data_IF_711661505420
#
_entry.id   IF_711661505420
#
_cell.length_a   1.000
_cell.length_b   1.000
_cell.length_c   1.000
_cell.angle_alpha   90.00
_cell.angle_beta   90.00
_cell.angle_gamma   90.00
#
_symmetry.space_group_name_H-M   'P 1'
#
loop_
_entity.id
_entity.type
_entity.pdbx_description
1 polymer ?
#
# COMPACT_ATOMS: atom_id res chain seq x y z
N UNK A 1 11.31 2.42 -3.23
CA UNK A 1 11.82 3.74 -3.65
C UNK A 1 13.55 3.43 -2.63
N UNK A 2 14.61 3.40 -3.58
CA UNK A 2 15.60 3.57 -2.30
C UNK A 2 16.19 4.72 -2.72
N UNK A 3 16.55 5.57 -1.58
CA UNK A 3 17.16 6.95 -1.71
C UNK A 3 18.79 6.63 -1.70
N UNK A 4 19.34 6.34 -2.97
CA UNK A 4 20.93 6.24 -3.05
C UNK A 4 21.78 6.83 -2.11
N UNK A 5 21.30 8.54 -1.58
CA UNK A 5 22.05 9.10 -1.08
C UNK A 5 22.01 8.98 0.59
N UNK A 6 21.23 8.26 0.85
CA UNK A 6 21.41 7.83 2.47
C UNK A 6 21.34 6.20 2.42
N UNK A 7 22.03 6.15 3.99
CA UNK A 7 22.81 4.85 4.32
C UNK A 7 21.87 4.39 5.44
N UNK A 8 21.69 2.82 5.54
CA UNK A 8 20.72 1.88 6.79
C UNK A 8 18.89 2.38 6.57
N UNK A 9 18.79 2.33 6.96
CA UNK A 9 17.26 2.42 7.11
C UNK A 9 16.44 3.58 5.91
N UNK A 10 17.24 4.56 6.33
CA UNK A 10 16.92 5.72 5.50
C UNK A 10 16.66 5.49 3.97
N UNK A 11 17.36 4.60 3.81
CA UNK A 11 18.22 3.72 1.94
C UNK A 11 16.52 3.67 1.30
N UNK A 12 15.69 3.01 2.93
CA UNK A 12 14.23 2.56 2.09
C UNK A 12 12.98 3.06 2.31
N UNK A 13 12.93 3.90 1.37
CA UNK A 13 11.70 4.76 1.33
C UNK A 13 10.24 4.36 0.36
N UNK A 14 9.05 4.64 0.93
CA UNK A 14 7.70 4.44 0.77
C UNK A 14 7.59 5.35 -0.50
N UNK A 15 7.28 4.74 -1.50
CA UNK A 15 6.77 5.34 -3.15
C UNK A 15 5.88 6.48 -2.52
N UNK A 16 4.36 5.73 -1.68
CA UNK A 16 3.71 6.92 -1.86
C UNK A 16 3.86 7.79 -1.22
N UNK A 17 4.36 8.22 0.56
CA UNK A 17 4.11 8.75 1.44
C UNK A 17 5.90 9.73 1.75
N UNK A 18 6.72 8.77 0.74
CA UNK A 18 8.19 9.42 0.99
C UNK A 18 8.53 9.05 2.39
N UNK A 19 8.05 8.39 3.33
CA UNK A 19 8.95 8.20 4.80
C UNK A 19 9.80 6.93 4.69
N UNK A 20 10.92 7.16 5.54
CA UNK A 20 11.58 5.92 5.00
C UNK A 20 10.93 4.52 6.42
N UNK A 21 11.35 3.69 6.31
CA UNK A 21 11.40 2.50 6.55
C UNK A 21 11.58 2.34 8.45
N UNK A 22 10.60 1.49 9.36
CA UNK A 22 10.97 1.67 10.91
C UNK A 22 10.08 0.41 10.94
N UNK A 23 10.92 -0.26 12.16
CA UNK A 23 10.18 -1.46 12.29
C UNK A 23 8.55 -0.92 12.89
N UNK A 24 8.14 -0.16 13.13
CA UNK A 24 6.42 0.14 13.13
C UNK A 24 6.07 0.47 11.43
N UNK A 25 6.62 0.70 10.60
CA UNK A 25 6.52 0.86 9.55
C UNK A 25 6.97 -0.18 8.25
N UNK A 26 6.65 -1.46 8.17
CA UNK A 26 7.34 -2.34 7.89
C UNK A 26 6.81 -1.85 6.27
N UNK A 27 7.82 -2.61 4.91
CA UNK A 27 7.49 -1.96 3.87
C UNK A 27 7.22 -3.13 2.49
N UNK A 28 6.35 -3.12 1.81
CA UNK A 28 6.60 -4.78 0.77
C UNK A 28 7.07 -4.01 -0.63
N UNK A 29 8.06 -4.55 -1.05
CA UNK A 29 8.74 -4.37 -2.27
C UNK A 29 7.65 -4.76 -3.71
N UNK A 30 7.31 -3.53 -4.49
CA UNK A 30 6.23 -4.17 -5.99
C UNK A 30 7.88 -4.37 -6.85
N UNK A 31 7.81 -4.37 -7.85
CA UNK A 31 8.33 -4.40 -9.01
C UNK A 31 9.05 -3.21 -8.98
N UNK A 32 10.50 -3.67 -9.61
CA UNK A 32 11.40 -2.40 -9.70
C UNK A 32 11.71 -1.94 -8.58
N UNK A 33 11.77 -2.66 -7.46
CA UNK A 33 12.29 -1.32 -6.06
C UNK A 33 11.29 -1.09 -5.44
N UNK A 34 9.97 -0.27 -5.70
CA UNK A 34 9.18 0.10 -5.40
C UNK A 34 8.67 -0.62 -3.87
N UNK A 35 7.81 0.62 -3.39
CA UNK A 35 7.69 0.29 -1.83
C UNK A 35 6.35 0.88 -1.08
N UNK A 36 5.18 0.23 -0.92
CA UNK A 36 4.49 0.75 -0.02
C UNK A 36 4.23 0.55 1.22
N UNK A 37 4.84 1.28 2.39
CA UNK A 37 4.38 1.37 3.62
C UNK A 37 3.15 0.50 4.53
N UNK A 38 3.23 0.12 5.36
CA UNK A 38 1.86 -0.38 6.18
C UNK A 38 1.00 0.41 6.56
N UNK A 39 1.46 1.96 6.67
CA UNK A 39 0.14 3.06 6.79
C UNK A 39 -0.43 3.36 5.95
N UNK A 40 0.31 3.34 4.33
CA UNK A 40 -0.14 3.60 2.98
C UNK A 40 -0.86 2.59 2.71
N UNK A 41 -0.64 1.34 3.14
CA UNK A 41 -1.30 0.05 2.48
C UNK A 41 -2.53 0.11 3.09
N UNK A 42 -2.81 0.02 4.65
CA UNK A 42 -3.94 -0.20 5.20
C UNK A 42 -4.94 1.46 4.79
N UNK A 43 -4.27 2.40 4.75
CA UNK A 43 -5.44 3.55 3.84
C UNK A 43 -5.97 3.12 2.23
N UNK A 44 -5.10 2.85 1.15
CA UNK A 44 -5.63 2.02 0.64
C UNK A 44 -6.28 0.88 0.04
N UNK A 45 -5.94 -0.24 1.15
CA UNK A 45 -6.70 -1.06 1.06
C UNK A 45 -8.52 -0.83 1.58
N UNK A 46 -8.43 -0.19 2.57
CA UNK A 46 -9.75 0.03 3.20
C UNK A 46 -10.60 1.38 1.67
N UNK A 47 -9.98 1.62 1.53
CA UNK A 47 -10.79 2.59 0.06
C UNK A 47 -10.81 1.99 -1.02
N UNK A 48 -10.09 1.16 -1.58
CA UNK A 48 -10.12 0.36 -2.75
C UNK A 48 -10.92 -1.24 -2.00
N UNK A 49 -10.73 -1.98 -1.22
CA UNK A 49 -11.27 -3.10 -1.14
C UNK A 49 -12.54 -2.81 -0.10
N UNK A 50 -12.64 -1.73 0.68
CA UNK A 50 -13.99 -1.49 1.74
C UNK A 50 -14.95 -0.44 0.96
N UNK A 51 -14.33 0.23 0.60
CA UNK A 51 -15.39 1.75 0.39
C UNK A 51 -15.75 1.46 -0.92
N UNK A 52 -14.69 1.38 -1.55
CA UNK A 52 -14.81 1.06 -3.42
C UNK A 52 -14.31 2.21 -4.04
N UNK A 53 -13.49 3.30 -3.15
CA UNK A 53 -13.66 4.79 -3.53
C UNK A 53 -12.44 4.70 -4.41
N UNK A 54 -11.52 4.26 -4.98
CA UNK A 54 -10.60 4.61 -5.73
C UNK A 54 -11.41 5.19 -7.30
N UNK A 55 -10.08 5.87 -8.04
CA UNK A 55 -10.68 6.45 -9.51
C UNK A 55 -10.14 5.29 -10.32
N UNK A 56 -11.12 5.32 -11.72
CA UNK A 56 -10.27 4.93 -12.60
C UNK A 56 -8.92 5.80 -12.87
N UNK A 57 -8.37 4.84 -13.53
CA UNK A 57 -6.72 5.49 -14.37
C UNK A 57 -7.02 6.69 -15.29
N UNK A 58 -6.39 7.27 -15.29
CA UNK A 58 -6.18 8.39 -16.61
C UNK A 58 -5.21 8.08 -17.69
N UNK A 59 -5.41 7.80 -18.61
CA UNK A 59 -4.45 7.39 -19.97
C UNK A 59 -3.29 7.94 -19.52
N UNK A 60 -1.89 7.00 -20.14
CA UNK A 60 -0.79 7.18 -19.60
C UNK A 60 -0.46 6.98 -18.08
N UNK A 61 -1.12 7.06 -17.29
CA UNK A 61 -0.78 6.72 -15.55
C UNK A 61 -0.35 5.50 -15.74
N UNK A 62 0.58 5.41 -14.61
CA UNK A 62 1.55 3.70 -14.41
C UNK A 62 1.05 3.60 -13.15
N UNK A 63 0.85 2.60 -12.85
CA UNK A 63 0.67 1.60 -11.56
C UNK A 63 1.94 1.80 -11.05
N UNK A 64 2.61 2.15 -9.94
CA UNK A 64 4.00 2.22 -8.95
C UNK A 64 4.53 0.57 -8.73
N UNK A 65 3.69 -0.09 -8.47
CA UNK A 65 3.66 -1.21 -7.76
C UNK A 65 4.33 -2.13 -8.62
N UNK A 66 3.43 -2.08 -9.87
CA UNK A 66 3.72 -2.84 -11.28
C UNK A 66 4.54 -2.60 -12.50
N UNK A 67 4.17 -1.40 -12.87
CA UNK A 67 4.17 -0.44 -13.75
C UNK A 67 3.71 -0.85 -14.93
N UNK A 68 2.22 -1.43 -14.89
CA UNK A 68 2.07 -1.21 -16.13
C UNK A 68 1.04 -0.28 -15.91
N UNK A 69 1.28 0.41 -17.28
CA UNK A 69 0.28 1.83 -17.65
C UNK A 69 -1.42 1.27 -17.78
N UNK A 70 -1.75 2.20 -17.75
CA UNK A 70 -3.43 2.04 -18.41
C UNK A 70 -4.09 1.05 -17.97
N UNK A 71 -3.59 0.48 -16.69
CA UNK A 71 -4.40 -1.17 -16.05
C UNK A 71 -5.69 -0.83 -15.53
N UNK A 72 -6.29 -1.52 -16.16
CA UNK A 72 -8.16 -1.50 -16.30
C UNK A 72 -8.64 -1.25 -14.35
N UNK A 73 -9.09 -1.25 -13.88
CA UNK A 73 -9.98 -0.81 -12.58
C UNK A 73 -9.83 0.29 -11.59
N UNK A 74 -10.31 0.53 -10.77
CA UNK A 74 -9.90 1.18 -9.32
C UNK A 74 -8.31 1.30 -9.00
N UNK A 75 -8.04 2.77 -9.12
CA UNK A 75 -6.86 2.75 -8.27
C UNK A 75 -6.32 3.85 -7.47
N UNK A 76 -5.80 3.94 -5.79
CA UNK A 76 -5.80 4.35 -5.19
C UNK A 76 -4.68 5.28 -5.22
N UNK A 77 -4.63 6.67 -5.13
CA UNK A 77 -3.62 7.82 -5.38
C UNK A 77 -3.25 8.14 -4.03
N UNK A 78 -1.92 8.31 -3.68
CA UNK A 78 -1.33 8.99 -2.52
C UNK A 78 -2.27 10.41 -2.27
N UNK A 79 -2.74 10.34 -1.30
CA UNK A 79 -3.18 11.81 -0.41
C UNK A 79 -1.67 13.09 -0.48
N UNK A 80 -0.30 12.40 -0.66
CA UNK A 80 0.73 13.34 -0.15
C UNK A 80 1.45 13.79 -2.01
N UNK A 81 1.44 12.47 -2.65
CA UNK A 81 2.25 12.16 -3.75
C UNK A 81 1.14 11.84 -5.07
N UNK A 82 0.24 13.06 -5.71
CA UNK A 82 -0.39 12.98 -6.62
C UNK A 82 -0.33 12.04 -7.65
N UNK A 83 1.21 12.01 -8.11
CA UNK A 83 1.35 11.19 -8.81
C UNK A 83 2.09 9.76 -8.78
N UNK A 84 2.12 8.82 -7.81
CA UNK A 84 2.20 8.02 -7.15
C UNK A 84 0.62 7.28 -6.87
N UNK A 85 0.33 6.68 -8.01
CA UNK A 85 -0.89 5.70 -7.90
C UNK A 85 -1.10 3.81 -7.63
N UNK A 86 -2.04 3.34 -7.14
CA UNK A 86 -1.45 1.63 -6.99
C UNK A 86 -3.15 1.00 -7.47
N UNK A 87 -2.50 0.04 -8.26
CA UNK A 87 -4.03 -0.01 -8.67
C UNK A 87 -4.52 -1.35 -7.87
N UNK A 88 -5.80 -1.68 -7.60
CA UNK A 88 -6.35 -2.28 -6.90
C UNK A 88 -5.92 -3.97 -6.56
N UNK A 89 -5.54 -4.32 -7.49
CA UNK A 89 -4.36 -5.65 -7.39
C UNK A 89 -3.28 -5.71 -6.68
N UNK A 90 -2.60 -4.72 -6.96
CA UNK A 90 -1.40 -5.12 -6.20
C UNK A 90 -1.69 -4.40 -4.60
N UNK A 91 -2.18 -3.39 -4.20
CA UNK A 91 -2.93 -3.17 -3.18
C UNK A 91 -3.61 -4.26 -2.56
N UNK A 92 -4.07 -5.22 -3.09
CA UNK A 92 -5.02 -7.01 -2.65
C UNK A 92 -3.48 -7.78 -2.61
N UNK A 93 -2.64 -7.64 -3.26
CA UNK A 93 -1.64 -8.99 -3.11
C UNK A 93 -0.69 -8.37 -2.01
N UNK A 94 -0.14 -7.10 -2.15
CA UNK A 94 0.96 -6.41 -0.71
C UNK A 94 0.42 -6.76 0.48
N UNK A 95 -0.99 -6.06 0.49
CA UNK A 95 -1.82 -6.58 2.11
C UNK A 95 -1.81 -8.00 2.37
N UNK A 96 -1.56 -8.88 0.97
CA UNK A 96 -1.35 -10.49 1.02
C UNK A 96 0.04 -11.02 1.94
N UNK A 97 0.57 -10.34 1.45
CA UNK A 97 2.49 -10.10 1.81
C UNK A 97 2.14 -9.82 3.22
N UNK A 98 2.05 -8.49 3.56
CA UNK A 98 2.37 -8.17 4.81
C UNK A 98 1.64 -8.74 6.09
N UNK A 99 0.31 -9.51 5.96
CA UNK A 99 -0.94 -9.27 6.12
C UNK A 99 -0.20 -11.01 6.98
N UNK A 100 0.52 -11.71 5.92
CA UNK A 100 0.81 -13.32 6.33
C UNK A 100 2.65 -13.37 6.86
N UNK A 101 3.29 -11.72 6.98
CA UNK A 101 4.48 -12.03 7.48
C UNK A 101 4.85 -12.29 9.18
N UNK A 102 5.09 -13.15 9.66
CA UNK A 102 4.82 -13.39 11.12
C UNK A 102 6.05 -12.63 11.85
N UNK A 103 6.61 -11.39 11.25
CA UNK A 103 8.00 -10.85 11.47
C UNK A 103 7.33 -9.41 11.88
N UNK A 104 6.00 -9.03 11.69
CA UNK A 104 5.50 -8.02 11.66
C UNK A 104 3.81 -8.41 12.54
N UNK A 105 3.66 -7.53 13.53
CA UNK A 105 2.05 -7.69 14.36
C UNK A 105 0.97 -7.03 12.72
N UNK A 106 0.79 -6.56 11.36
CA UNK A 106 0.45 -5.83 10.44
C UNK A 106 -0.45 -6.89 10.30
N UNK A 107 -2.11 -6.55 10.21
CA UNK A 107 -3.40 -6.87 9.93
C UNK A 107 -3.85 -6.03 9.16
N UNK A 108 -4.78 -7.14 7.80
CA UNK A 108 -5.64 -6.08 7.09
C UNK A 108 -6.50 -5.52 7.42
N UNK A 109 -6.87 -4.30 7.38
CA UNK A 109 -7.67 -3.62 7.86
C UNK A 109 -9.02 -4.48 7.79
N UNK A 110 -10.41 -4.39 8.64
CA UNK A 110 -11.75 -4.97 8.88
C UNK A 110 -12.32 -4.16 8.10
N UNK A 111 -13.57 -4.71 7.38
CA UNK A 111 -14.47 -3.69 6.94
C UNK A 111 -15.00 -3.02 7.83
N UNK A 112 -15.47 -1.79 7.58
CA UNK A 112 -15.95 -0.97 8.65
C UNK A 112 -17.28 -1.31 8.55
N UNK A 113 -17.77 -1.43 9.83
CA UNK A 113 -19.41 -1.85 10.22
C UNK A 113 -19.21 -3.52 11.14
N UNK A 114 -18.13 -3.78 11.21
CA UNK A 114 -18.09 -5.12 11.96
C UNK A 114 -17.02 -4.68 13.29
N UNK A 115 -17.96 -4.69 14.34
CA UNK A 115 -16.94 -4.72 15.46
C UNK A 115 -16.75 -5.93 16.15
N UNK A 116 -15.53 -6.61 16.54
CA UNK A 116 -15.46 -7.56 16.94
C UNK A 116 -16.09 -8.03 18.25
N UNK A 117 -17.61 -8.21 17.91
CA UNK A 117 -18.04 -9.62 19.35
C UNK A 117 -16.91 -10.07 19.80
N UNK A 118 -16.89 -9.67 21.11
CA UNK A 118 -15.94 -10.54 21.78
C UNK A 118 -17.27 -10.89 22.79
N UNK A 119 -18.22 -11.57 22.25
CA UNK A 119 -19.27 -12.76 23.45
C UNK A 119 -17.91 -13.33 24.42
N UNK A 120 -17.69 -13.25 25.54
CA UNK A 120 -17.37 -13.74 26.60
C UNK A 120 -18.97 -14.50 27.32
N UNK A 121 -18.66 -15.45 27.20
CA UNK A 121 -19.12 -16.70 28.04
C UNK A 121 -18.46 -17.38 28.85
#
# INVERSE_FOLDING_TARGET
MHNESAEGEAYFVCDFCLNTWSDDRPMVEGHRGSLVCAHCLSIAFSELVHLRSGSPVKPGETCVLCLEPDRPGLHWRSPVRDEAIACVRCIKQSAGVLHKDPDYAWTKPAPIGESDGSDDD
#
